data_IF_282946891621
#
_entry.id   IF_282946891621
#
_cell.length_a   1.000
_cell.length_b   1.000
_cell.length_c   1.000
_cell.angle_alpha   90.00
_cell.angle_beta   90.00
_cell.angle_gamma   90.00
#
_symmetry.space_group_name_H-M   'P 1'
#
loop_
_entity.id
_entity.type
_entity.pdbx_description
1 polymer ?
#
# COMPACT_ATOMS: atom_id res chain seq x y z
N UNK A 1 -14.96 8.73 -1.66
CA UNK A 1 -14.26 8.08 -0.55
C UNK A 1 -12.79 8.58 -0.03
N UNK A 2 -12.81 8.89 0.94
CA UNK A 2 -11.62 8.86 1.51
C UNK A 2 -10.78 8.25 2.26
N UNK A 3 -9.97 7.98 1.97
CA UNK A 3 -8.65 6.95 2.78
C UNK A 3 -8.78 7.88 3.81
N UNK A 4 -8.74 6.93 5.23
CA UNK A 4 -8.58 7.47 6.89
C UNK A 4 -7.81 6.50 7.43
N UNK A 5 -6.13 6.55 7.07
CA UNK A 5 -5.47 5.33 7.84
C UNK A 5 -5.73 6.25 9.54
N UNK A 6 -6.32 4.96 10.21
CA UNK A 6 -5.77 5.02 11.72
C UNK A 6 -4.96 4.32 12.16
N UNK A 7 -5.19 3.21 11.90
CA UNK A 7 -4.29 1.95 12.60
C UNK A 7 -3.90 0.90 11.50
N UNK A 8 -2.85 -0.15 11.54
CA UNK A 8 -2.43 -0.43 10.83
C UNK A 8 -3.28 -1.42 9.66
N UNK A 9 -4.62 -1.80 10.31
CA UNK A 9 -5.58 -2.68 9.80
C UNK A 9 -5.97 -2.11 8.39
N UNK A 10 -6.99 -0.50 8.66
CA UNK A 10 -6.48 0.27 7.80
C UNK A 10 -5.60 0.76 6.60
N UNK A 11 -3.96 0.83 7.13
CA UNK A 11 -3.09 0.73 5.80
C UNK A 11 -3.24 -0.60 4.92
N UNK A 12 -3.21 -2.04 5.84
CA UNK A 12 -4.05 -2.97 5.03
C UNK A 12 -5.15 -3.04 3.71
N UNK A 13 -5.83 -2.20 4.27
CA UNK A 13 -7.04 -2.50 3.48
C UNK A 13 -7.09 -0.88 2.09
N UNK A 14 -6.11 -0.16 2.69
CA UNK A 14 -5.65 0.62 1.63
C UNK A 14 -4.50 0.20 0.48
N UNK A 15 -3.84 -0.89 1.22
CA UNK A 15 -3.00 -1.73 0.29
C UNK A 15 -3.87 -2.24 -0.78
N UNK A 16 -4.70 -3.18 -0.44
CA UNK A 16 -6.42 -2.99 -1.49
C UNK A 16 -6.66 -2.65 -2.45
N UNK A 17 -7.04 -1.43 -2.07
CA UNK A 17 -7.91 0.13 -2.53
C UNK A 17 -6.38 0.33 -3.44
N UNK A 18 -5.33 0.66 -3.61
CA UNK A 18 -4.16 0.86 -3.66
C UNK A 18 -3.75 -0.03 -5.13
N UNK A 19 -3.63 -1.74 -4.75
CA UNK A 19 -3.80 -2.40 -6.01
C UNK A 19 -4.58 -2.49 -6.69
N UNK A 20 -5.82 -2.15 -6.53
CA UNK A 20 -7.11 -2.48 -7.65
C UNK A 20 -6.46 -0.95 -8.46
N UNK A 21 -6.04 0.43 -7.77
CA UNK A 21 -6.09 1.35 -8.75
C UNK A 21 -4.71 0.86 -9.57
N UNK A 22 -3.27 0.66 -9.02
CA UNK A 22 -2.31 0.44 -9.74
C UNK A 22 -2.76 -0.74 -10.79
N UNK A 23 -3.35 -1.41 -10.58
CA UNK A 23 -3.67 -2.78 -11.59
C UNK A 23 -4.44 -2.22 -12.75
N UNK A 24 -5.48 -1.05 -12.82
CA UNK A 24 -6.59 -0.36 -13.17
C UNK A 24 -5.59 0.69 -14.28
N UNK A 25 -5.18 1.08 -13.83
CA UNK A 25 -4.12 2.13 -14.34
C UNK A 25 -2.56 2.31 -15.01
N UNK A 26 -2.30 0.86 -15.02
CA UNK A 26 -1.76 -0.24 -15.97
C UNK A 26 -0.11 -0.06 -15.02
N UNK A 27 0.00 0.22 -14.14
CA UNK A 27 0.80 -0.29 -13.04
C UNK A 27 1.05 -1.23 -12.20
N UNK A 28 1.06 -2.27 -13.14
CA UNK A 28 0.98 -4.30 -13.49
C UNK A 28 2.36 -4.22 -12.24
N UNK A 29 3.30 -4.10 -12.45
CA UNK A 29 4.64 -4.32 -11.36
C UNK A 29 4.65 -3.77 -10.16
N UNK A 30 3.87 -2.25 -9.85
CA UNK A 30 3.52 -2.09 -8.49
C UNK A 30 2.53 -2.78 -7.70
N UNK A 31 1.74 -3.16 -8.67
CA UNK A 31 0.28 -4.20 -8.57
C UNK A 31 1.06 -5.04 -7.69
N UNK A 32 1.81 -6.05 -8.62
CA UNK A 32 2.44 -7.30 -8.09
C UNK A 32 2.91 -7.26 -6.71
N UNK A 33 3.78 -6.04 -6.16
CA UNK A 33 4.52 -5.79 -5.19
C UNK A 33 3.20 -5.96 -4.11
N UNK A 34 2.05 -5.35 -4.21
CA UNK A 34 1.44 -5.46 -3.19
C UNK A 34 0.29 -6.94 -3.20
N UNK A 35 0.35 -7.38 -4.49
CA UNK A 35 -0.56 -8.17 -4.34
C UNK A 35 0.29 -9.64 -3.61
N UNK A 36 1.77 -9.96 -3.86
CA UNK A 36 2.71 -10.34 -2.95
C UNK A 36 2.48 -10.64 -1.42
N UNK A 37 2.31 -9.46 -1.43
CA UNK A 37 1.60 -9.22 0.21
C UNK A 37 0.78 -9.90 0.67
N UNK A 38 -0.47 -10.05 -0.07
CA UNK A 38 -1.49 -10.52 0.17
C UNK A 38 -1.04 -12.05 0.67
N UNK A 39 -0.32 -12.57 -0.76
CA UNK A 39 -0.14 -14.23 -0.73
C UNK A 39 0.60 -14.72 0.25
N UNK A 40 1.52 -13.99 0.71
CA UNK A 40 2.62 -14.31 1.58
C UNK A 40 1.97 -14.55 3.31
N UNK A 41 2.35 -15.23 3.74
CA UNK A 41 1.59 -16.06 5.15
C UNK A 41 2.94 -15.33 6.01
N UNK A 42 2.78 -14.26 6.36
CA UNK A 42 3.19 -13.75 7.78
C UNK A 42 3.41 -14.37 8.77
N UNK A 43 4.47 -15.11 9.61
CA UNK A 43 4.04 -15.07 10.53
C UNK A 43 3.66 -14.27 11.83
N UNK A 44 4.03 -13.17 11.80
CA UNK A 44 3.63 -11.86 12.92
C UNK A 44 3.05 -10.76 12.03
N UNK A 45 2.07 -9.86 12.87
CA UNK A 45 1.82 -8.78 11.91
C UNK A 45 2.97 -7.33 12.03
N UNK A 46 4.26 -7.61 12.64
CA UNK A 46 5.44 -7.12 12.40
C UNK A 46 6.14 -7.00 11.06
N UNK A 47 5.94 -8.16 10.56
CA UNK A 47 6.27 -8.84 9.53
C UNK A 47 5.62 -8.30 8.44
N UNK A 48 4.42 -8.36 8.38
CA UNK A 48 3.37 -8.18 7.71
C UNK A 48 3.56 -6.77 7.66
N UNK A 49 3.16 -5.92 8.66
CA UNK A 49 4.01 -4.43 8.68
C UNK A 49 4.95 -3.78 7.41
N UNK A 50 6.46 -4.35 8.09
CA UNK A 50 7.76 -4.57 7.34
C UNK A 50 7.38 -4.39 5.62
N UNK A 51 6.93 -5.86 5.87
CA UNK A 51 6.57 -5.74 4.03
C UNK A 51 5.74 -4.84 3.77
N UNK A 52 4.59 -4.41 4.30
CA UNK A 52 3.65 -3.42 3.29
C UNK A 52 4.72 -1.84 3.72
N UNK A 53 5.30 -1.80 4.54
CA UNK A 53 5.80 -0.35 4.73
C UNK A 53 7.40 -0.26 3.47
N UNK A 54 7.61 -1.34 3.19
CA UNK A 54 8.67 -1.79 2.05
C UNK A 54 7.99 -1.53 0.38
N UNK A 55 6.81 -2.04 0.40
CA UNK A 55 6.32 -2.14 -0.79
C UNK A 55 5.75 -0.34 -0.95
N UNK A 56 4.76 0.15 -0.02
CA UNK A 56 4.47 1.69 -0.12
C UNK A 56 5.77 2.53 -0.31
N UNK A 57 6.75 2.40 0.39
CA UNK A 57 7.72 3.16 0.00
C UNK A 57 8.32 3.24 -1.60
N UNK A 58 8.18 2.14 -1.55
CA UNK A 58 8.49 1.77 -3.33
C UNK A 58 7.81 1.98 -4.84
N UNK A 59 6.35 2.00 -4.16
CA UNK A 59 5.58 2.78 -4.97
C UNK A 59 5.38 3.86 -5.12
N UNK A 60 5.55 4.20 -3.86
CA UNK A 60 5.70 5.91 -4.21
C UNK A 60 6.91 6.37 -4.66
N UNK A 61 7.84 5.93 -4.50
CA UNK A 61 8.91 5.88 -5.91
C UNK A 61 8.98 5.91 -6.75
N UNK A 62 8.08 4.96 -7.57
CA UNK A 62 7.76 4.63 -8.91
C UNK A 62 6.83 4.92 -9.46
N UNK A 63 5.85 5.64 -9.13
CA UNK A 63 4.23 5.86 -9.37
C UNK A 63 4.24 7.32 -8.74
N UNK A 64 5.25 8.55 -9.43
CA UNK A 64 4.95 10.20 -8.94
C UNK A 64 3.45 10.37 -9.31
N UNK A 65 2.78 9.83 -10.14
CA UNK A 65 1.55 10.69 -10.84
C UNK A 65 0.23 9.48 -9.73
N UNK A 66 0.43 9.24 -8.79
CA UNK A 66 -0.55 9.48 -7.53
C UNK A 66 -1.12 10.12 -7.23
N UNK A 67 -2.84 9.98 -7.64
CA UNK A 67 -3.85 10.97 -6.89
C UNK A 67 -3.07 11.50 -5.93
N UNK A 68 -3.63 12.91 -5.55
CA UNK A 68 -3.10 13.35 -4.14
C UNK A 68 -3.48 12.41 -2.72
N UNK A 69 -5.01 12.02 -2.91
CA UNK A 69 -5.86 11.56 -2.37
C UNK A 69 -5.27 9.79 -1.28
N UNK A 70 -4.46 9.54 -3.05
CA UNK A 70 -3.85 8.17 -2.48
C UNK A 70 -2.20 8.61 -2.08
N UNK A 71 -1.55 9.36 -2.21
CA UNK A 71 -0.54 9.99 -1.83
C UNK A 71 -0.64 10.15 -0.11
N UNK A 72 -1.46 10.88 0.49
CA UNK A 72 -2.24 11.62 1.43
C UNK A 72 -2.36 10.32 2.42
N UNK A 73 -2.63 8.84 1.48
CA UNK A 73 -3.15 7.74 2.61
C UNK A 73 -1.60 7.01 2.49
N UNK A 74 -1.28 7.02 1.60
CA UNK A 74 0.31 6.06 1.50
C UNK A 74 0.94 7.21 2.60
N UNK A 75 1.29 8.43 2.52
CA UNK A 75 2.46 9.04 3.62
C UNK A 75 1.58 8.66 5.22
N UNK A 76 0.01 8.57 5.58
CA UNK A 76 -0.51 8.43 6.37
C UNK A 76 -0.10 6.89 7.68
N UNK A 77 -0.25 6.19 6.20
CA UNK A 77 0.40 4.09 6.47
C UNK A 77 2.14 4.87 6.58
N UNK A 78 2.70 4.96 6.16
CA UNK A 78 4.30 5.11 6.13
C UNK A 78 4.62 5.93 8.00
N UNK A 79 4.10 6.39 8.26
CA UNK A 79 3.61 6.82 9.56
C UNK A 79 3.11 6.39 10.74
N UNK A 80 2.05 5.40 10.46
CA UNK A 80 1.58 4.27 11.13
C UNK A 80 2.29 3.42 11.82
N UNK A 81 2.83 2.93 10.38
CA UNK A 81 2.98 1.36 10.42
C UNK A 81 5.16 1.94 10.75
#
# INVERSE_FOLDING_TARGET
>A
MTFKIKDTNDAFKFALSLYDYLSKNGYSEEAKILGNLVDDCFSSDEEAQKAHWKAFKEIKGKVPDLPKKYQIALEESLEIL
#
